data_IF_875501032984
#
_entry.id   IF_875501032984
#
_cell.length_a   1.000
_cell.length_b   1.000
_cell.length_c   1.000
_cell.angle_alpha   90.00
_cell.angle_beta   90.00
_cell.angle_gamma   90.00
#
_symmetry.space_group_name_H-M   'P 1'
#
loop_
_entity.id
_entity.type
_entity.pdbx_description
1 polymer ?
#
# COMPACT_ATOMS: atom_id res chain seq x y z
N UNK A 1 6.76 24.57 -22.46
CA UNK A 1 8.15 24.27 -22.32
C UNK A 1 9.10 24.83 -21.13
N UNK A 2 9.60 24.46 -20.57
CA UNK A 2 10.11 24.40 -19.49
C UNK A 2 9.83 23.15 -17.99
N UNK A 3 10.50 23.88 -17.38
CA UNK A 3 10.64 23.18 -15.93
C UNK A 3 9.28 23.32 -14.96
N UNK A 4 9.14 22.44 -14.46
CA UNK A 4 7.79 22.84 -13.66
C UNK A 4 8.29 21.58 -12.26
N UNK A 5 8.00 22.08 -11.32
CA UNK A 5 8.20 21.39 -9.86
C UNK A 5 6.90 21.46 -8.64
N UNK A 6 6.44 20.69 -8.76
CA UNK A 6 5.21 20.04 -7.57
C UNK A 6 5.69 19.52 -6.10
N UNK A 7 5.17 20.03 -4.98
CA UNK A 7 5.19 19.26 -3.76
C UNK A 7 4.43 19.17 -3.16
N UNK A 8 3.76 18.21 -3.03
CA UNK A 8 2.08 17.77 -2.22
C UNK A 8 2.12 17.18 -0.85
N UNK A 9 1.56 17.50 0.46
CA UNK A 9 1.66 16.75 1.45
C UNK A 9 0.18 16.61 1.70
N UNK A 10 -0.11 15.37 2.42
CA UNK A 10 -1.06 14.58 2.77
C UNK A 10 -1.38 14.22 4.47
N UNK A 11 -2.27 14.26 5.45
CA UNK A 11 -2.54 13.42 6.42
C UNK A 11 -4.00 12.98 6.22
N UNK A 12 -3.94 12.09 6.49
CA UNK A 12 -5.25 10.82 6.35
C UNK A 12 -5.66 10.65 8.13
N UNK A 13 -6.41 10.85 8.81
CA UNK A 13 -6.82 10.13 10.24
C UNK A 13 -8.32 9.54 10.16
N UNK A 14 -8.36 8.28 10.90
CA UNK A 14 -9.43 7.31 10.64
C UNK A 14 -9.43 7.09 12.07
N UNK A 15 -10.82 6.86 12.03
CA UNK A 15 -11.45 6.29 13.75
C UNK A 15 -12.35 5.16 13.50
N UNK A 16 -11.93 4.16 13.64
CA UNK A 16 -13.34 3.06 13.60
C UNK A 16 -13.56 2.38 14.84
N UNK A 17 -14.35 2.53 15.43
CA UNK A 17 -15.02 1.69 16.36
C UNK A 17 -16.54 0.70 15.80
N UNK A 18 -16.38 -0.25 16.99
CA UNK A 18 -17.35 -1.45 16.33
C UNK A 18 -17.44 -2.37 17.80
N UNK A 19 -18.89 -2.20 17.97
CA UNK A 19 -19.18 -3.17 19.54
C UNK A 19 -20.10 -4.29 18.68
N UNK A 20 -19.46 -5.39 19.12
CA UNK A 20 -20.50 -6.95 18.72
C UNK A 20 -20.91 -7.10 20.32
N UNK A 21 -22.32 -7.67 20.37
CA UNK A 21 -22.82 -8.24 21.54
C UNK A 21 -23.62 -9.73 21.05
N UNK A 22 -23.79 -10.51 21.58
CA UNK A 22 -24.42 -11.89 21.23
C UNK A 22 -24.72 -12.28 22.58
N UNK A 23 -26.41 -12.17 22.59
CA UNK A 23 -26.79 -13.14 23.71
C UNK A 23 -26.64 -14.44 23.89
N UNK A 24 -26.46 -14.53 25.50
CA UNK A 24 -26.75 -16.45 25.27
C UNK A 24 -28.10 -17.01 25.31
N UNK A 25 -28.96 -16.39 25.56
CA UNK A 25 -30.12 -16.55 24.95
C UNK A 25 -31.08 -17.27 23.57
N UNK A 26 -29.15 -17.30 22.10
CA UNK A 26 -29.97 -17.41 21.73
C UNK A 26 -28.62 -18.88 20.71
N UNK A 27 -27.88 -18.84 21.63
CA UNK A 27 -27.06 -19.99 21.14
C UNK A 27 -27.28 -21.68 21.51
N UNK A 28 -27.71 -21.93 20.00
CA UNK A 28 -28.74 -23.17 20.06
C UNK A 28 -27.57 -24.46 20.07
N UNK A 29 -26.56 -24.26 20.98
CA UNK A 29 -25.56 -25.17 20.77
C UNK A 29 -25.55 -25.90 22.57
N UNK A 30 -26.27 -26.11 23.27
CA UNK A 30 -26.20 -26.46 24.52
C UNK A 30 -25.32 -26.15 25.18
N UNK A 31 -24.50 -25.45 24.94
CA UNK A 31 -23.89 -24.75 25.93
C UNK A 31 -24.02 -23.16 26.50
N UNK A 32 -24.89 -23.17 27.61
CA UNK A 32 -24.80 -21.76 28.27
C UNK A 32 -23.44 -21.12 28.37
N UNK A 33 -22.75 -20.76 27.22
CA UNK A 33 -21.85 -19.37 27.66
C UNK A 33 -23.09 -18.06 27.66
N UNK A 34 -22.70 -17.31 28.65
CA UNK A 34 -23.50 -16.13 29.49
C UNK A 34 -23.45 -15.44 28.01
N UNK A 35 -24.14 -14.57 28.29
CA UNK A 35 -23.95 -13.03 26.76
C UNK A 35 -22.10 -12.89 26.90
N UNK A 36 -21.86 -12.66 25.36
CA UNK A 36 -20.32 -12.42 25.06
C UNK A 36 -20.86 -11.16 24.21
N UNK A 37 -19.44 -10.28 24.42
CA UNK A 37 -19.41 -9.16 23.60
C UNK A 37 -17.84 -8.69 22.97
N UNK A 38 -17.56 -7.99 22.33
CA UNK A 38 -16.16 -7.34 22.00
C UNK A 38 -16.54 -5.80 21.70
N UNK A 39 -15.57 -5.07 22.00
CA UNK A 39 -15.52 -3.62 21.66
C UNK A 39 -14.22 -3.13 20.68
N UNK A 40 -14.04 -2.90 19.88
CA UNK A 40 -12.82 -2.75 19.30
C UNK A 40 -12.66 -1.04 18.88
N UNK A 41 -11.78 -0.59 19.12
CA UNK A 41 -11.44 0.79 18.79
C UNK A 41 -9.96 0.61 17.84
N UNK A 42 -10.47 1.11 16.25
CA UNK A 42 -8.85 1.12 15.44
C UNK A 42 -8.69 2.50 15.13
N UNK A 43 -7.51 3.17 15.42
CA UNK A 43 -7.22 4.46 14.80
C UNK A 43 -6.12 4.25 13.95
N UNK A 44 -6.05 4.84 12.47
CA UNK A 44 -5.35 4.83 11.47
C UNK A 44 -4.74 6.01 11.35
N UNK A 45 -3.75 6.30 11.17
CA UNK A 45 -2.79 7.77 10.82
C UNK A 45 -2.09 7.30 9.73
N UNK A 46 -2.44 8.39 8.82
CA UNK A 46 -1.27 8.40 7.20
C UNK A 46 -0.91 9.60 7.15
N UNK A 47 0.28 9.72 5.96
CA UNK A 47 1.43 10.79 6.02
C UNK A 47 1.68 10.16 4.47
N UNK A 48 1.84 11.57 3.40
CA UNK A 48 2.14 11.01 2.59
C UNK A 48 2.89 12.09 1.66
N UNK A 49 3.82 12.45 1.63
CA UNK A 49 5.00 13.24 0.88
C UNK A 49 4.94 12.72 -1.05
N UNK A 50 4.98 13.99 -1.47
CA UNK A 50 5.10 13.71 -2.91
C UNK A 50 5.60 15.30 -3.52
N UNK A 51 7.07 14.89 -3.95
CA UNK A 51 7.82 15.94 -4.59
C UNK A 51 8.71 15.63 -5.72
N UNK A 52 8.26 15.89 -6.90
CA UNK A 52 8.87 15.90 -8.55
C UNK A 52 8.83 17.31 -9.30
N UNK A 53 9.81 17.01 -10.31
CA UNK A 53 10.10 17.65 -11.06
C UNK A 53 9.80 17.26 -12.56
N UNK A 54 9.29 17.93 -13.41
CA UNK A 54 8.73 17.40 -14.69
C UNK A 54 9.61 18.94 -15.33
N UNK A 55 10.80 18.20 -16.59
CA UNK A 55 11.24 18.72 -17.44
C UNK A 55 10.49 18.39 -19.03
N UNK A 56 10.06 19.72 -20.02
CA UNK A 56 9.68 19.27 -21.22
C UNK A 56 10.27 20.36 -21.97
N UNK A 57 11.00 19.61 -22.85
CA UNK A 57 11.59 20.12 -24.07
C UNK A 57 11.36 19.88 -25.72
N UNK A 58 10.75 20.82 -26.65
CA UNK A 58 10.82 20.35 -27.96
C UNK A 58 11.95 21.37 -28.59
N UNK A 59 12.12 20.71 -29.71
CA UNK A 59 13.48 21.35 -30.81
C UNK A 59 13.33 20.92 -32.24
N UNK A 60 13.19 21.35 -33.51
CA UNK A 60 12.93 20.58 -34.59
C UNK A 60 12.50 19.43 -34.62
N UNK A 61 13.18 18.92 -34.88
CA UNK A 61 12.32 16.63 -34.82
C UNK A 61 12.53 16.41 -33.65
N UNK A 62 12.70 16.89 -32.39
CA UNK A 62 13.30 16.21 -31.02
C UNK A 62 12.20 16.44 -29.92
N UNK A 63 12.02 15.88 -29.12
CA UNK A 63 11.32 15.66 -27.94
C UNK A 63 11.47 15.39 -26.91
N UNK A 64 11.89 15.57 -25.48
CA UNK A 64 12.36 15.81 -24.21
C UNK A 64 11.63 15.61 -23.27
N UNK A 65 10.63 14.54 -22.39
CA UNK A 65 10.44 14.55 -21.09
C UNK A 65 10.75 13.98 -20.41
N UNK A 66 11.14 14.65 -19.21
CA UNK A 66 11.78 14.16 -18.09
C UNK A 66 11.25 14.25 -16.86
N UNK A 67 10.59 12.91 -16.03
CA UNK A 67 10.53 13.74 -14.40
C UNK A 67 11.37 12.61 -13.83
N UNK A 68 11.09 13.72 -12.56
CA UNK A 68 12.41 12.72 -11.48
C UNK A 68 11.63 13.61 -10.15
N UNK A 69 11.26 12.46 -9.38
CA UNK A 69 10.98 12.49 -7.99
C UNK A 69 11.01 11.76 -6.98
N UNK A 70 10.41 12.17 -5.82
CA UNK A 70 10.29 11.40 -4.51
C UNK A 70 9.06 11.39 -3.70
N UNK A 71 8.96 9.87 -3.33
CA UNK A 71 7.16 10.13 -2.53
C UNK A 71 8.09 8.90 -1.12
N UNK A 72 7.16 9.81 -0.57
CA UNK A 72 7.26 8.69 1.27
C UNK A 72 5.59 8.85 1.71
N UNK A 73 6.05 7.55 2.36
CA UNK A 73 4.52 7.43 2.95
C UNK A 73 4.96 6.68 4.41
N UNK A 74 4.03 7.41 5.38
CA UNK A 74 3.70 6.64 6.18
C UNK A 74 2.69 6.19 6.96
N UNK A 75 2.69 5.08 7.49
CA UNK A 75 0.92 4.75 8.01
C UNK A 75 1.15 4.24 9.45
N UNK A 76 0.16 4.70 10.03
CA UNK A 76 0.01 4.17 11.45
C UNK A 76 -1.36 2.80 11.53
N UNK A 77 -1.24 2.24 12.67
CA UNK A 77 -2.54 1.66 12.84
C UNK A 77 -2.41 0.92 14.57
N UNK A 78 -3.24 1.05 15.02
CA UNK A 78 -3.55 1.07 16.20
C UNK A 78 -4.87 0.28 16.36
N UNK A 79 -5.08 -1.24 17.04
CA UNK A 79 -6.23 -1.50 17.39
C UNK A 79 -6.25 -2.06 18.58
N UNK A 80 -7.18 -1.53 19.34
CA UNK A 80 -7.20 -2.12 20.56
C UNK A 80 -8.70 -2.98 21.01
N UNK A 81 -8.75 -4.09 21.07
CA UNK A 81 -9.90 -4.99 21.56
C UNK A 81 -9.74 -5.70 23.06
N UNK A 82 -11.04 -5.24 23.18
CA UNK A 82 -11.50 -5.78 24.37
C UNK A 82 -12.73 -6.70 24.06
N UNK A 83 -12.27 -8.14 24.75
CA UNK A 83 -13.85 -9.14 24.94
C UNK A 83 -14.27 -9.76 26.13
N UNK A 84 -15.25 -9.66 26.10
CA UNK A 84 -15.70 -10.47 27.57
C UNK A 84 -16.70 -11.73 27.39
N UNK A 85 -17.01 -12.53 28.21
CA UNK A 85 -17.98 -13.52 28.32
C UNK A 85 -18.68 -13.02 29.77
N UNK A 86 -19.86 -13.81 29.79
CA UNK A 86 -21.18 -13.40 30.91
C UNK A 86 -21.04 -12.29 31.19
N UNK A 87 -21.58 -11.54 30.59
CA UNK A 87 -21.46 -9.98 30.44
C UNK A 87 -23.22 -9.93 30.92
N UNK A 88 -23.37 -9.18 32.56
CA UNK A 88 -24.91 -8.61 33.43
C UNK A 88 -24.72 -7.67 32.22
N UNK A 89 -26.17 -7.87 31.33
CA UNK A 89 -27.46 -7.15 31.03
C UNK A 89 -27.66 -7.75 29.79
N UNK A 90 -29.48 -7.21 30.31
CA UNK A 90 -30.57 -7.49 29.33
C UNK A 90 -30.56 -6.20 28.71
N UNK A 91 -30.35 -6.30 27.31
CA UNK A 91 -30.83 -5.44 26.17
C UNK A 91 -30.54 -4.26 26.40
N UNK A 92 -29.49 -3.80 27.17
CA UNK A 92 -29.27 -2.52 26.99
C UNK A 92 -27.42 -2.21 26.71
N UNK A 93 -27.17 -1.15 25.93
CA UNK A 93 -25.75 -1.11 25.30
C UNK A 93 -24.51 -1.87 26.32
N UNK A 94 -23.60 -2.23 25.87
CA UNK A 94 -22.50 -3.55 26.55
C UNK A 94 -21.64 -2.25 27.45
N UNK A 95 -22.13 -1.89 28.42
CA UNK A 95 -21.11 -1.64 29.11
C UNK A 95 -20.69 -2.69 30.03
N UNK A 96 -19.28 -2.86 29.27
CA UNK A 96 -18.45 -4.01 29.75
C UNK A 96 -17.67 -3.75 31.38
N UNK A 97 -19.11 -4.04 32.01
CA UNK A 97 -18.37 -4.35 33.55
C UNK A 97 -18.87 -5.62 34.01
N UNK A 98 -18.53 -6.89 33.12
CA UNK A 98 -18.00 -7.84 33.74
C UNK A 98 -16.77 -8.60 34.14
N UNK A 99 -16.63 -9.23 34.90
CA UNK A 99 -15.45 -9.92 34.82
C UNK A 99 -14.69 -10.08 33.83
N UNK A 100 -13.66 -9.61 32.99
CA UNK A 100 -12.75 -10.51 32.59
C UNK A 100 -12.14 -11.58 32.60
N UNK A 101 -13.02 -12.98 32.96
CA UNK A 101 -12.20 -13.85 33.01
C UNK A 101 -11.20 -14.66 31.10
N UNK A 102 -10.69 -14.40 31.10
CA UNK A 102 -9.87 -15.06 29.91
C UNK A 102 -9.23 -13.55 29.54
N UNK A 103 -7.90 -14.07 29.50
CA UNK A 103 -6.75 -12.94 28.65
C UNK A 103 -7.45 -12.48 27.27
N UNK A 104 -8.44 -11.96 26.94
CA UNK A 104 -9.18 -11.63 25.33
C UNK A 104 -8.26 -10.31 25.10
N UNK A 105 -7.78 -9.36 25.52
CA UNK A 105 -7.63 -7.91 25.38
C UNK A 105 -6.56 -8.13 24.21
N UNK A 106 -6.62 -7.78 22.87
CA UNK A 106 -5.78 -7.75 22.09
C UNK A 106 -5.39 -6.29 21.54
N UNK A 107 -3.81 -6.15 21.65
CA UNK A 107 -3.82 -4.43 21.22
C UNK A 107 -2.42 -4.77 19.85
N UNK A 108 -3.01 -4.58 19.19
CA UNK A 108 -2.34 -4.85 17.53
C UNK A 108 -1.72 -3.67 17.17
N UNK A 109 -0.32 -3.01 17.34
CA UNK A 109 -0.25 -1.30 16.75
C UNK A 109 0.83 -2.05 15.86
N UNK A 110 0.70 -0.95 14.72
CA UNK A 110 1.82 -1.11 13.66
C UNK A 110 2.26 0.19 12.48
N UNK A 111 3.12 0.42 12.84
CA UNK A 111 3.80 1.51 11.86
C UNK A 111 4.84 1.09 10.78
N UNK A 112 4.22 1.20 9.49
CA UNK A 112 4.95 1.16 8.19
C UNK A 112 5.50 2.38 7.16
N UNK A 113 6.83 2.13 6.99
CA UNK A 113 7.23 3.50 6.04
C UNK A 113 7.40 2.97 5.06
N UNK A 114 7.34 3.65 3.56
CA UNK A 114 7.61 3.08 2.17
C UNK A 114 8.50 4.94 1.90
N UNK A 115 9.41 4.40 0.67
CA UNK A 115 9.85 5.64 -0.06
C UNK A 115 10.50 4.89 -1.23
N UNK A 116 10.07 6.13 -2.01
CA UNK A 116 10.44 5.86 -3.92
C UNK A 116 11.16 7.26 -4.12
N UNK A 117 12.47 6.50 -5.17
CA UNK A 117 12.73 7.22 -5.51
C UNK A 117 12.41 6.93 -7.44
N UNK A 118 12.15 8.27 -8.07
CA UNK A 118 11.93 7.65 -9.34
C UNK A 118 12.25 8.78 -10.55
N UNK A 119 12.88 8.18 -11.60
CA UNK A 119 13.08 8.95 -12.89
C UNK A 119 12.33 8.18 -13.78
N UNK A 120 12.11 8.76 -14.94
CA UNK A 120 11.61 8.62 -16.21
C UNK A 120 12.16 9.63 -17.18
N UNK A 121 12.36 8.75 -18.19
CA UNK A 121 13.08 9.93 -19.55
C UNK A 121 11.97 9.38 -20.65
N UNK A 122 11.40 10.30 -21.46
CA UNK A 122 11.01 9.64 -22.52
C UNK A 122 11.75 10.69 -23.89
N UNK A 123 11.99 10.27 -24.62
CA UNK A 123 11.98 10.78 -25.87
C UNK A 123 12.21 10.44 -27.70
N UNK A 124 11.51 11.64 -28.34
CA UNK A 124 10.67 11.25 -29.41
C UNK A 124 11.93 12.10 -30.29
N UNK A 125 12.02 11.60 -31.36
CA UNK A 125 12.38 11.79 -33.08
C UNK A 125 11.77 11.85 -33.52
N UNK A 126 11.14 13.12 -34.83
CA UNK A 126 10.66 13.20 -35.73
C UNK A 126 9.29 12.74 -35.55
N UNK A 127 9.01 12.29 -34.25
CA UNK A 127 7.80 11.95 -33.96
C UNK A 127 7.21 10.64 -34.38
N UNK A 128 8.14 9.94 -34.86
CA UNK A 128 7.84 8.70 -35.28
C UNK A 128 8.59 7.65 -34.18
N UNK A 129 9.89 7.58 -33.89
CA UNK A 129 10.77 7.33 -32.82
C UNK A 129 10.44 7.41 -31.18
N UNK A 130 10.22 6.76 -30.66
CA UNK A 130 9.89 6.87 -29.90
C UNK A 130 10.93 6.26 -28.73
N UNK A 131 11.36 6.23 -27.52
CA UNK A 131 12.43 5.76 -26.38
C UNK A 131 11.71 5.75 -25.20
N UNK A 132 11.86 5.31 -24.05
CA UNK A 132 11.69 5.68 -22.92
C UNK A 132 12.60 4.76 -21.93
N UNK A 133 13.08 4.83 -21.15
CA UNK A 133 13.51 4.64 -19.91
C UNK A 133 13.00 5.21 -18.69
N UNK A 134 12.87 4.25 -17.32
CA UNK A 134 12.57 4.31 -16.01
C UNK A 134 13.60 3.61 -15.14
N UNK A 135 13.92 4.31 -13.96
CA UNK A 135 14.42 3.95 -12.99
C UNK A 135 13.68 4.28 -11.59
N UNK A 136 13.70 3.18 -10.63
CA UNK A 136 12.56 2.89 -9.35
C UNK A 136 13.69 2.19 -8.45
N UNK A 137 14.00 3.57 -7.15
CA UNK A 137 13.88 2.53 -6.26
C UNK A 137 13.32 2.75 -5.32
N UNK A 138 12.81 1.93 -4.49
CA UNK A 138 11.92 1.57 -3.55
C UNK A 138 12.32 1.26 -2.20
N UNK A 139 11.98 1.77 -1.28
CA UNK A 139 12.57 1.39 0.35
C UNK A 139 11.20 0.90 1.39
N UNK A 140 11.15 -0.19 1.83
CA UNK A 140 9.88 -0.46 2.79
C UNK A 140 10.06 -1.01 3.90
N UNK A 141 9.82 -0.72 5.13
CA UNK A 141 10.07 -0.74 6.54
C UNK A 141 9.62 -2.38 6.32
N UNK A 142 8.89 -2.55 5.51
CA UNK A 142 8.39 -4.25 5.91
C UNK A 142 9.36 -5.30 5.68
N UNK A 143 10.41 -4.91 5.20
CA UNK A 143 11.84 -5.83 5.01
C UNK A 143 13.12 -5.55 6.02
N UNK A 144 13.64 -6.59 6.11
CA UNK A 144 14.68 -6.68 7.00
C UNK A 144 15.59 -5.42 6.59
N UNK A 145 16.41 -5.25 7.26
CA UNK A 145 17.32 -3.60 7.15
C UNK A 145 18.44 -3.75 5.83
N UNK A 146 18.45 -5.14 5.63
CA UNK A 146 19.37 -5.28 4.96
C UNK A 146 19.02 -5.22 3.75
N UNK A 147 17.74 -5.64 3.24
CA UNK A 147 17.33 -5.87 1.71
C UNK A 147 15.76 -5.29 1.51
N UNK A 148 15.31 -4.17 2.25
CA UNK A 148 15.08 -2.82 2.64
C UNK A 148 15.10 -2.27 1.09
N UNK A 149 15.95 -2.10 0.42
CA UNK A 149 15.23 -1.03 -0.98
C UNK A 149 15.56 -2.17 -2.11
N UNK A 150 14.85 -2.51 -3.01
CA UNK A 150 15.25 -2.55 -4.51
C UNK A 150 14.97 -1.26 -5.37
N UNK A 151 15.66 -1.80 -6.22
CA UNK A 151 16.14 -0.92 -7.75
C UNK A 151 15.77 -1.89 -8.91
N UNK A 152 14.56 -0.82 -9.71
CA UNK A 152 13.89 -1.23 -10.47
C UNK A 152 14.11 -0.40 -11.80
N UNK A 153 14.32 -1.41 -13.09
CA UNK A 153 14.55 -0.79 -14.06
C UNK A 153 13.96 -1.00 -15.25
N UNK A 154 13.16 0.01 -16.18
CA UNK A 154 12.22 -0.57 -17.66
C UNK A 154 12.67 0.83 -18.32
N UNK A 155 12.83 -0.30 -19.80
CA UNK A 155 13.14 0.38 -21.12
C UNK A 155 12.32 0.16 -22.03
N UNK A 156 11.79 0.95 -22.52
CA UNK A 156 10.81 0.70 -23.70
C UNK A 156 11.03 1.49 -25.49
N UNK A 157 10.47 1.00 -26.73
CA UNK A 157 10.55 1.62 -27.39
C UNK A 157 8.98 1.53 -28.13
N UNK A 158 9.66 2.52 -29.51
CA UNK A 158 7.96 2.72 -29.88
C UNK A 158 8.40 3.11 -31.71
N UNK A 159 8.12 2.64 -32.18
CA UNK A 159 7.78 3.49 -34.09
C UNK A 159 6.59 3.50 -34.77
N UNK A 160 6.84 4.58 -34.89
CA UNK A 160 4.78 5.03 -35.84
C UNK A 160 5.36 4.77 -37.34
N UNK A 161 4.96 3.74 -37.79
CA UNK A 161 5.56 3.18 -39.17
C UNK A 161 4.29 3.85 -40.18
N UNK A 162 3.10 4.00 -39.62
CA UNK A 162 2.24 4.79 -40.88
C UNK A 162 2.99 6.14 -41.40
N UNK A 163 3.71 6.83 -40.37
CA UNK A 163 4.11 8.20 -41.16
C UNK A 163 5.53 7.82 -41.59
N UNK A 164 6.15 7.01 -41.65
CA UNK A 164 7.47 6.76 -42.92
C UNK A 164 7.08 7.10 -44.09
N UNK A 165 7.70 7.44 -45.14
CA UNK A 165 7.64 7.80 -46.74
C UNK A 165 7.30 6.67 -47.13
N UNK A 166 7.43 5.33 -46.95
CA UNK A 166 7.23 4.28 -47.72
C UNK A 166 5.79 3.67 -47.77
N UNK A 167 4.67 4.92 -46.60
CA UNK A 167 3.76 3.93 -46.08
C UNK A 167 2.69 5.03 -47.21
N UNK A 168 2.97 6.50 -47.51
CA UNK A 168 2.33 7.14 -47.80
C UNK A 168 1.30 6.73 -48.93
N UNK A 169 1.84 5.70 -49.17
CA UNK A 169 0.57 5.35 -50.77
C UNK A 169 -0.44 4.33 -50.01
N UNK A 170 0.02 4.51 -49.10
CA UNK A 170 -0.85 2.88 -47.79
C UNK A 170 -2.25 3.82 -47.28
N UNK A 171 -2.90 4.25 -48.06
CA UNK A 171 -3.91 5.71 -47.51
C UNK A 171 -4.77 4.80 -46.91
N UNK A 172 -5.20 3.58 -46.58
CA UNK A 172 -6.85 2.70 -45.88
C UNK A 172 -6.04 2.84 -44.54
N UNK A 173 -4.37 2.83 -44.20
CA UNK A 173 -3.76 2.36 -42.74
C UNK A 173 -3.55 3.96 -42.20
N UNK A 174 -4.44 4.56 -41.87
CA UNK A 174 -4.49 5.69 -40.50
C UNK A 174 -3.43 6.08 -39.69
N UNK A 175 -3.23 4.54 -38.48
CA UNK A 175 -2.28 4.43 -37.95
C UNK A 175 -1.58 3.64 -37.46
N UNK A 176 -0.33 2.80 -38.18
CA UNK A 176 0.07 1.83 -37.76
C UNK A 176 1.22 2.13 -36.76
N UNK A 177 1.45 1.62 -35.76
CA UNK A 177 3.02 1.89 -34.65
C UNK A 177 3.13 0.33 -33.92
N UNK A 178 4.16 -0.06 -34.05
CA UNK A 178 5.38 -0.90 -33.20
C UNK A 178 5.99 -0.67 -32.12
N UNK A 179 5.53 -1.51 -30.92
CA UNK A 179 5.78 -0.80 -29.30
C UNK A 179 6.63 -2.08 -28.88
N UNK A 180 7.10 -2.04 -28.24
CA UNK A 180 7.97 -3.40 -27.42
C UNK A 180 8.20 -2.26 -25.88
N UNK A 181 8.56 -3.52 -24.82
CA UNK A 181 8.98 -2.58 -23.54
C UNK A 181 9.45 -4.09 -22.66
N UNK A 182 10.25 -3.54 -22.31
CA UNK A 182 10.49 -4.67 -20.62
C UNK A 182 11.17 -3.84 -19.68
N UNK A 183 11.23 -5.02 -18.41
CA UNK A 183 11.22 -3.92 -17.16
C UNK A 183 10.79 -5.02 -15.84
N UNK A 184 11.37 -4.26 -15.04
CA UNK A 184 10.51 -5.19 -13.50
C UNK A 184 10.52 -4.27 -12.95
N UNK A 185 9.61 -4.82 -11.75
CA UNK A 185 9.00 -4.42 -10.97
C UNK A 185 8.56 -5.18 -9.18
N UNK A 186 8.82 -4.81 -8.24
CA UNK A 186 8.53 -5.02 -6.71
C UNK A 186 7.48 -5.49 -6.47
N UNK A 187 7.28 -6.69 -5.67
CA UNK A 187 6.27 -6.37 -5.23
C UNK A 187 6.62 -6.95 -3.51
N UNK A 188 5.61 -5.48 -3.07
CA UNK A 188 5.76 -5.42 -1.23
C UNK A 188 4.57 -6.07 -0.61
N UNK A 189 3.30 -6.66 -1.48
CA UNK A 189 2.50 -7.39 -0.69
C UNK A 189 2.54 -8.31 0.20
N UNK A 190 3.86 -8.39 0.71
CA UNK A 190 3.76 -9.02 1.80
C UNK A 190 3.53 -9.34 3.15
N UNK A 191 3.17 -10.09 3.92
CA UNK A 191 2.44 -9.66 5.79
C UNK A 191 3.37 -9.05 6.78
N UNK A 192 3.77 -8.10 6.99
CA UNK A 192 4.86 -7.75 7.66
C UNK A 192 5.02 -8.70 9.13
N UNK A 193 4.60 -9.47 9.57
CA UNK A 193 5.12 -11.01 10.66
C UNK A 193 5.92 -11.54 9.66
N UNK A 194 6.08 -12.15 8.41
CA UNK A 194 7.13 -12.91 8.17
C UNK A 194 8.44 -12.14 8.19
N UNK A 195 8.39 -11.14 8.20
CA UNK A 195 9.84 -10.39 8.52
C UNK A 195 10.42 -9.86 10.13
N UNK A 196 9.27 -10.21 11.08
CA UNK A 196 9.06 -10.18 12.68
C UNK A 196 9.40 -10.90 12.65
N UNK A 197 10.23 -11.71 13.97
CA UNK A 197 10.58 -12.80 14.59
C UNK A 197 9.33 -12.53 15.98
N UNK A 198 8.12 -13.31 15.86
CA UNK A 198 7.23 -13.24 16.14
C UNK A 198 7.65 -14.88 17.59
N UNK A 199 7.37 -14.38 18.58
CA UNK A 199 7.76 -15.05 19.97
C UNK A 199 6.04 -15.28 20.65
N UNK A 200 6.27 -16.39 20.17
CA UNK A 200 4.71 -17.32 21.02
C UNK A 200 5.23 -17.59 22.39
N UNK A 201 4.84 -16.79 23.29
CA UNK A 201 4.59 -17.37 24.57
C UNK A 201 3.46 -18.14 24.98
N UNK A 202 4.03 -19.66 25.44
CA UNK A 202 3.05 -20.69 25.39
C UNK A 202 3.44 -20.75 26.80
N UNK A 203 2.10 -20.66 27.56
CA UNK A 203 1.79 -20.67 28.87
C UNK A 203 2.10 -21.98 29.56
N UNK A 204 2.88 -22.04 30.75
CA UNK A 204 3.66 -22.88 31.14
C UNK A 204 2.35 -23.40 32.27
N UNK A 205 2.39 -24.25 31.90
CA UNK A 205 1.28 -25.50 33.11
C UNK A 205 2.21 -25.50 34.18
N UNK A 206 1.70 -24.88 35.30
CA UNK A 206 1.91 -25.49 36.44
C UNK A 206 1.68 -26.54 36.75
N UNK A 207 2.26 -27.93 37.01
CA UNK A 207 1.94 -28.94 37.44
C UNK A 207 2.17 -28.55 39.04
N UNK A 208 0.93 -28.76 39.88
CA UNK A 208 0.85 -28.57 41.04
C UNK A 208 0.69 -30.55 41.50
N UNK A 209 2.93 -30.50 42.18
CA UNK A 209 2.93 -31.99 42.92
C UNK A 209 1.89 -31.90 44.48
#
# INVERSE_FOLDING_TARGET
KGLSVRADASYGYGLAQSDYWLSGLITNTGNVDGNQGNKSKKTTKSQQYHAFAKYNREWTDHGLDIVTGIEANRSYTDNAVVAGKNLSGEFQEPKIIGTMLGNNSAYIGGESYTFSFFNRIDYKFKQRYLLGASFVREGSSKFVKENRFGDFYSVSGGWIISDEAFMRNAGFISLLKLRGSYGETGNQNIPSEVTKNSYSIKSKQYYNN
#
